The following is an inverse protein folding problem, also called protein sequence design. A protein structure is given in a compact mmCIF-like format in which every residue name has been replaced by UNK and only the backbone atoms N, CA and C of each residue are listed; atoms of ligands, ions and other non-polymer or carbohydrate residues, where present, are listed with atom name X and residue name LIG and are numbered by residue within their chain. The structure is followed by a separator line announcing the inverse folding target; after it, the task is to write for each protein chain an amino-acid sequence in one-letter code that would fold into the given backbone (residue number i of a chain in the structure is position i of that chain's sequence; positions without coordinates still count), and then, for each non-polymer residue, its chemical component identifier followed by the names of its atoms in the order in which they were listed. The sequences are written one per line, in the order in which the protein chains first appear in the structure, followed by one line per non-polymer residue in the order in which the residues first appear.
data_IF_808292776056
#
_entry.id   IF_808292776056
#
_cell.length_a   1.000
_cell.length_b   1.000
_cell.length_c   1.000
_cell.angle_alpha   90.00
_cell.angle_beta   90.00
_cell.angle_gamma   90.00
#
_symmetry.space_group_name_H-M   'P 1'
#
loop_
_entity.id
_entity.type
_entity.pdbx_description
1 polymer ?
#
# COMPACT_ATOMS: atom_id res chain seq x y z
N UNK A 1 22.45 -19.15 -5.44
CA UNK A 1 23.31 -17.75 -5.02
C UNK A 1 22.79 -17.37 -3.66
N UNK A 2 24.18 -17.44 -2.81
CA UNK A 2 23.84 -16.73 -1.61
C UNK A 2 23.00 -15.04 -1.66
N UNK A 3 21.67 -14.96 -0.75
CA UNK A 3 21.19 -13.64 -0.87
C UNK A 3 23.00 -12.89 0.04
N UNK A 4 23.45 -11.81 -0.60
CA UNK A 4 24.33 -10.59 0.01
C UNK A 4 23.48 -10.77 1.44
N UNK A 5 24.03 -10.77 2.35
CA UNK A 5 23.22 -10.53 3.84
C UNK A 5 23.75 -9.11 3.93
N UNK A 6 22.51 -7.98 3.74
CA UNK A 6 22.74 -6.64 3.83
C UNK A 6 23.07 -6.22 5.01
N UNK A 7 24.22 -5.92 5.55
CA UNK A 7 24.66 -5.67 7.18
C UNK A 7 23.82 -4.45 7.55
N UNK A 8 22.65 -5.11 7.95
CA UNK A 8 21.83 -3.88 8.83
C UNK A 8 22.47 -2.97 10.34
N UNK A 9 22.51 -1.86 10.26
CA UNK A 9 22.38 -1.04 11.07
C UNK A 9 22.02 -0.27 11.52
N UNK A 10 21.87 0.20 12.81
CA UNK A 10 20.64 1.28 13.83
C UNK A 10 20.96 2.33 13.55
N UNK A 11 22.25 2.78 12.02
CA UNK A 11 22.26 3.92 11.68
C UNK A 11 21.62 4.02 10.02
N UNK A 12 21.44 3.19 9.31
CA UNK A 12 20.47 3.18 8.53
C UNK A 12 19.23 2.03 8.33
N UNK A 13 18.25 2.74 7.84
CA UNK A 13 16.56 1.92 8.05
C UNK A 13 16.62 0.73 6.72
N UNK A 14 16.88 -0.73 7.13
CA UNK A 14 16.76 -1.98 6.36
C UNK A 14 15.81 -1.60 4.75
N UNK A 15 14.53 -1.13 4.57
CA UNK A 15 14.13 -0.47 3.70
C UNK A 15 15.09 0.02 2.39
N UNK A 16 15.75 1.58 3.00
CA UNK A 16 16.33 1.96 2.65
C UNK A 16 18.11 1.56 2.14
N UNK A 17 18.56 0.90 2.85
CA UNK A 17 19.46 0.07 2.48
C UNK A 17 19.06 -1.12 0.95
N UNK A 18 18.00 -1.48 1.10
CA UNK A 18 17.57 -2.32 -0.17
C UNK A 18 17.34 -1.59 -0.92
N UNK A 19 16.77 -0.05 -1.19
CA UNK A 19 16.68 0.44 -2.23
C UNK A 19 18.13 1.63 -2.65
N UNK A 20 19.11 1.27 -1.87
CA UNK A 20 19.81 1.84 -2.26
C UNK A 20 20.81 2.29 -3.58
N UNK A 21 20.32 1.11 -4.51
CA UNK A 21 21.24 1.04 -5.88
C UNK A 21 20.11 1.35 -6.72
N UNK A 22 18.93 1.37 -6.46
CA UNK A 22 17.86 1.31 -7.40
C UNK A 22 17.84 3.14 -7.60
N UNK A 23 17.31 3.15 -8.95
CA UNK A 23 17.41 4.73 -9.80
C UNK A 23 16.26 5.16 -9.96
N UNK A 24 15.45 3.96 -9.99
CA UNK A 24 13.91 4.49 -10.93
C UNK A 24 12.42 3.60 -10.24
N UNK A 25 12.43 4.07 -8.93
CA UNK A 25 11.53 3.75 -8.15
C UNK A 25 9.93 3.77 -8.32
N UNK A 26 9.31 2.83 -8.51
CA UNK A 26 7.48 3.09 -8.24
C UNK A 26 7.31 3.04 -7.14
N UNK A 27 6.35 3.58 -6.42
CA UNK A 27 5.73 3.33 -5.49
C UNK A 27 4.22 3.31 -5.61
N UNK A 28 3.90 2.22 -5.23
CA UNK A 28 2.05 1.99 -5.83
C UNK A 28 1.39 1.28 -4.57
N UNK A 29 0.18 2.02 -4.35
CA UNK A 29 -0.83 1.60 -3.45
C UNK A 29 -1.65 0.51 -3.75
N UNK A 30 -1.63 -0.17 -2.63
CA UNK A 30 -2.08 -1.90 -3.19
C UNK A 30 -3.39 -2.02 -2.98
N UNK A 31 -4.30 -2.31 -1.92
CA UNK A 31 -5.57 -2.00 -1.60
C UNK A 31 -6.37 -0.72 -2.46
N UNK A 32 -5.23 0.14 -3.27
CA UNK A 32 -6.51 1.32 -4.00
C UNK A 32 -6.80 2.10 -3.19
N UNK A 33 -7.72 3.18 -3.96
CA UNK A 33 -7.92 4.49 -3.07
C UNK A 33 -7.18 5.41 -2.93
N UNK A 34 -6.75 5.70 -1.22
CA UNK A 34 -6.01 6.45 -0.59
C UNK A 34 -4.37 5.56 -0.50
N UNK A 35 -3.84 4.38 -0.65
CA UNK A 35 -2.92 4.01 0.27
C UNK A 35 -1.91 4.25 -0.48
N UNK A 36 -1.70 4.85 -1.53
CA UNK A 36 -0.42 5.52 -2.77
C UNK A 36 -0.20 6.94 -1.71
N UNK A 37 -0.97 7.65 -1.02
CA UNK A 37 -0.72 8.43 0.06
C UNK A 37 0.23 8.49 1.17
N UNK A 38 0.30 6.61 1.63
CA UNK A 38 1.02 6.44 2.61
C UNK A 38 2.58 5.91 2.11
N UNK A 39 2.55 6.32 0.79
CA UNK A 39 3.69 6.28 0.02
C UNK A 39 4.60 7.70 -0.23
N UNK A 40 3.71 8.79 0.45
CA UNK A 40 4.51 9.93 -0.32
C UNK A 40 5.81 10.36 1.16
N UNK A 41 5.63 10.07 2.01
CA UNK A 41 6.94 10.06 2.60
C UNK A 41 8.22 9.65 2.30
N UNK A 42 8.30 7.95 1.58
CA UNK A 42 9.44 7.51 0.99
C UNK A 42 9.38 8.36 -0.18
N UNK A 43 8.34 8.29 -0.84
CA UNK A 43 8.87 9.11 -2.54
C UNK A 43 9.68 10.56 -1.45
N UNK A 44 9.04 11.04 -0.71
CA UNK A 44 9.83 12.41 -0.68
C UNK A 44 11.48 12.16 -0.40
N UNK A 45 11.62 11.17 0.56
CA UNK A 45 12.58 10.68 0.90
C UNK A 45 13.69 10.00 -0.11
N UNK A 46 13.28 9.01 -0.93
CA UNK A 46 13.83 9.06 -1.77
C UNK A 46 14.48 10.04 -3.00
N UNK A 47 13.46 10.19 -3.15
CA UNK A 47 13.77 12.12 -4.44
C UNK A 47 14.67 12.89 -3.71
N UNK A 48 15.32 12.96 -2.24
CA UNK A 48 15.94 13.52 -1.88
C UNK A 48 17.41 13.16 -1.87
N UNK A 49 17.28 11.98 -1.75
CA UNK A 49 18.49 10.53 -2.25
C UNK A 49 19.12 10.65 -3.90
N UNK A 50 18.48 11.84 -4.70
CA UNK A 50 18.67 11.15 -6.04
C UNK A 50 17.88 10.25 -6.97
N UNK A 51 16.97 9.76 -6.18
CA UNK A 51 15.97 8.35 -7.16
C UNK A 51 15.03 9.40 -7.95
N UNK A 52 14.73 8.62 -8.90
CA UNK A 52 13.71 9.15 -9.69
C UNK A 52 12.71 8.25 -8.88
N UNK A 53 11.26 8.95 -8.59
CA UNK A 53 10.81 8.27 -8.14
C UNK A 53 9.00 8.19 -8.71
N UNK A 54 8.30 7.35 -8.99
CA UNK A 54 6.86 7.38 -9.89
C UNK A 54 6.00 7.04 -8.79
N UNK A 55 4.79 7.50 -8.56
CA UNK A 55 3.89 7.09 -8.22
C UNK A 55 2.55 6.13 -8.83
N UNK A 56 2.50 5.29 -8.17
CA UNK A 56 1.04 4.47 -8.61
C UNK A 56 0.02 4.17 -7.66
N UNK A 57 -1.49 3.48 -8.21
CA UNK A 57 -2.36 3.39 -7.31
C UNK A 57 -3.37 2.16 -8.59
N UNK A 58 -3.51 1.16 -7.89
CA UNK A 58 -4.94 0.67 -7.97
C UNK A 58 -6.32 1.48 -7.88
N UNK A 59 -6.88 1.18 -8.70
CA UNK A 59 -8.33 2.93 -9.05
C UNK A 59 -8.99 2.07 -8.82
N UNK A 60 -10.43 2.89 -8.25
CA UNK A 60 -11.62 2.20 -7.89
C UNK A 60 -12.14 3.47 -8.45
N UNK A 61 -11.45 4.31 -9.95
CA UNK A 61 -12.15 4.75 -10.64
C UNK A 61 -12.60 4.14 -12.42
N UNK A 62 -12.99 3.45 -12.38
CA UNK A 62 -13.33 2.36 -13.74
C UNK A 62 -13.80 3.14 -15.08
N UNK A 63 -14.13 4.57 -15.09
CA UNK A 63 -14.89 5.08 -16.33
C UNK A 63 -14.06 6.82 -16.58
N UNK A 64 -14.29 7.39 -17.77
CA UNK A 64 -14.73 8.94 -17.46
C UNK A 64 -12.58 8.95 -17.81
N UNK A 65 -11.83 8.58 -18.21
CA UNK A 65 -10.35 8.51 -18.51
C UNK A 65 -10.40 9.47 -20.04
N UNK A 66 -9.48 10.06 -20.80
CA UNK A 66 -9.54 10.52 -22.12
C UNK A 66 -8.83 9.47 -23.08
N UNK A 67 -8.81 9.09 -23.95
CA UNK A 67 -8.09 8.53 -24.67
C UNK A 67 -6.40 7.92 -24.57
N UNK A 68 -6.40 9.19 -24.40
CA UNK A 68 -4.83 9.64 -24.62
C UNK A 68 -4.41 9.92 -23.02
N UNK A 69 -4.92 9.22 -21.64
CA UNK A 69 -4.57 9.05 -20.88
C UNK A 69 -4.03 7.20 -20.41
N UNK A 70 -4.35 7.12 -21.30
CA UNK A 70 -3.94 5.25 -21.45
C UNK A 70 -2.53 5.00 -21.78
N UNK A 71 -1.44 4.62 -21.21
CA UNK A 71 -0.11 4.19 -21.70
C UNK A 71 -0.14 3.13 -22.09
N UNK A 72 -0.95 2.10 -21.36
CA UNK A 72 -1.24 0.86 -22.34
C UNK A 72 -2.58 0.22 -21.92
N UNK A 73 -3.32 -1.01 -22.31
CA UNK A 73 -3.96 -1.35 -21.38
C UNK A 73 -3.78 -1.59 -19.50
N UNK A 74 -4.91 -1.01 -19.22
CA UNK A 74 -5.27 -1.30 -17.83
C UNK A 74 -4.26 -0.26 -16.96
N UNK A 75 -3.68 0.14 -17.65
CA UNK A 75 -2.71 1.25 -16.46
C UNK A 75 -2.40 2.62 -17.38
N UNK A 76 -3.18 3.90 -16.96
CA UNK A 76 -3.73 5.29 -17.06
C UNK A 76 -2.36 6.39 -16.59
N UNK A 77 -1.47 7.07 -17.06
CA UNK A 77 -1.08 8.21 -16.68
C UNK A 77 -1.79 9.56 -16.32
N UNK A 78 -2.20 9.55 -14.76
CA UNK A 78 -3.14 10.42 -14.09
C UNK A 78 -2.14 11.80 -13.64
N UNK A 79 -2.75 13.10 -15.04
CA UNK A 79 -2.23 14.33 -14.36
C UNK A 79 -2.85 15.27 -13.64
N UNK A 80 -3.15 16.06 -13.31
CA UNK A 80 -3.81 17.10 -12.39
C UNK A 80 -4.95 17.75 -13.39
N UNK A 81 -4.94 17.50 -14.46
CA UNK A 81 -5.57 17.96 -15.35
C UNK A 81 -6.79 17.19 -16.10
N UNK A 82 -6.65 15.13 -15.76
CA UNK A 82 -7.09 14.38 -16.21
C UNK A 82 -8.49 15.08 -15.88
N UNK A 83 -9.41 14.36 -16.77
CA UNK A 83 -10.79 14.63 -16.46
C UNK A 83 -11.39 13.24 -15.59
N UNK A 84 -12.87 13.02 -15.89
CA UNK A 84 -13.46 11.89 -14.74
C UNK A 84 -14.43 12.73 -14.16
N UNK A 85 -15.64 12.40 -14.00
CA UNK A 85 -16.83 12.91 -13.35
C UNK A 85 -16.95 12.23 -12.28
N UNK A 86 -16.07 11.34 -11.16
CA UNK A 86 -15.83 10.84 -10.30
C UNK A 86 -15.59 12.14 -9.13
N UNK A 87 -16.69 11.88 -7.80
CA UNK A 87 -16.49 12.37 -6.77
C UNK A 87 -14.99 12.03 -5.77
N UNK A 88 -14.93 10.61 -6.00
CA UNK A 88 -13.74 10.25 -5.30
C UNK A 88 -12.61 9.46 -6.72
N UNK A 89 -11.67 10.17 -6.39
CA UNK A 89 -10.59 10.21 -7.09
C UNK A 89 -8.96 10.37 -6.63
N UNK A 90 -8.90 9.65 -6.08
CA UNK A 90 -7.78 9.96 -5.03
C UNK A 90 -6.45 9.92 -5.75
N UNK A 91 -6.01 9.56 -6.74
CA UNK A 91 -4.66 9.66 -7.52
C UNK A 91 -4.89 11.03 -8.39
N UNK A 92 -5.75 11.78 -8.96
CA UNK A 92 -6.34 12.98 -9.52
C UNK A 92 -5.84 13.97 -8.03
N UNK A 93 -6.37 13.48 -7.14
CA UNK A 93 -6.50 14.49 -5.76
C UNK A 93 -4.72 14.79 -5.39
N UNK A 94 -4.15 13.42 -5.46
CA UNK A 94 -2.69 13.65 -5.41
C UNK A 94 -1.83 13.96 -6.12
N UNK A 95 -2.35 14.06 -7.59
CA UNK A 95 -1.68 14.85 -8.87
C UNK A 95 -1.84 15.93 -8.53
N UNK A 96 -3.13 16.54 -7.99
CA UNK A 96 -2.71 18.33 -7.83
C UNK A 96 -2.28 18.64 -6.58
N UNK A 97 -2.36 17.81 -5.74
CA UNK A 97 -1.56 18.49 -4.54
C UNK A 97 0.25 18.64 -5.17
N UNK A 98 0.70 17.27 -5.80
CA UNK A 98 2.14 17.55 -6.05
C UNK A 98 2.18 18.59 -6.85
N UNK A 99 1.35 18.89 -7.60
CA UNK A 99 2.04 20.23 -8.63
C UNK A 99 1.55 21.35 -7.87
N UNK A 100 0.85 21.51 -6.45
CA UNK A 100 1.07 22.22 -5.68
C UNK A 100 2.28 22.79 -4.84
N UNK A 101 2.83 21.52 -4.64
CA UNK A 101 4.39 21.29 -3.80
C UNK A 101 5.77 21.90 -4.93
N UNK A 102 5.27 21.69 -5.88
CA UNK A 102 6.21 21.38 -6.86
C UNK A 102 6.67 20.09 -7.32
N UNK A 103 6.39 19.18 -6.88
CA UNK A 103 6.26 17.54 -7.79
C UNK A 103 6.64 17.53 -8.96
N UNK A 104 6.90 16.24 -9.10
CA UNK A 104 6.10 15.40 -10.13
C UNK A 104 4.93 14.71 -10.19
N UNK A 105 3.63 15.02 -10.76
CA UNK A 105 2.42 15.51 -10.72
C UNK A 105 1.42 14.46 -11.36
N UNK A 106 2.74 13.12 -11.61
CA UNK A 106 1.57 12.07 -12.49
C UNK A 106 1.96 10.88 -11.72
N UNK A 107 0.59 10.32 -11.39
CA UNK A 107 0.43 9.58 -10.76
C UNK A 107 -0.43 8.30 -11.83
N UNK A 108 0.26 7.18 -11.92
CA UNK A 108 -0.34 5.83 -12.68
C UNK A 108 -1.59 5.09 -11.73
N UNK A 109 -2.51 5.03 -12.61
CA UNK A 109 -3.76 4.50 -12.00
C UNK A 109 -3.61 3.10 -12.65
N UNK A 110 -3.93 2.04 -11.84
CA UNK A 110 -4.09 0.80 -12.67
C UNK A 110 -5.49 0.21 -12.70
N UNK A 111 -5.99 -0.49 -13.26
CA UNK A 111 -7.24 -0.98 -13.57
C UNK A 111 -7.66 -2.04 -12.57
N UNK A 112 -8.66 -2.24 -11.77
CA UNK A 112 -9.05 -3.07 -11.44
C UNK A 112 -9.62 -4.56 -12.01
N UNK A 113 -8.51 -5.25 -12.60
CA UNK A 113 -8.76 -6.56 -13.69
C UNK A 113 -8.48 -7.93 -12.54
N UNK A 114 -7.84 -8.98 -12.88
CA UNK A 114 -7.24 -10.02 -12.57
C UNK A 114 -5.54 -9.84 -12.65
N UNK A 115 -4.49 -10.86 -11.88
CA UNK A 115 -3.73 -10.25 -11.73
C UNK A 115 -3.08 -10.47 -13.41
N UNK A 116 -3.36 -11.38 -14.10
CA UNK A 116 -2.96 -11.48 -15.33
C UNK A 116 -3.04 -10.30 -16.49
N UNK A 117 -3.97 -9.49 -16.29
CA UNK A 117 -3.51 -7.71 -17.22
C UNK A 117 -3.54 -7.10 -16.32
N UNK A 118 -3.55 -7.20 -15.04
CA UNK A 118 -2.55 -6.30 -13.92
C UNK A 118 -0.99 -6.15 -14.35
N UNK A 119 -0.67 -7.83 -14.02
CA UNK A 119 0.58 -8.05 -14.56
C UNK A 119 1.43 -7.31 -15.99
N UNK A 120 0.98 -7.71 -16.99
CA UNK A 120 1.01 -7.01 -18.23
C UNK A 120 0.79 -5.33 -18.08
N UNK A 121 -0.24 -4.73 -17.33
CA UNK A 121 -0.16 -3.38 -17.26
C UNK A 121 1.05 -2.58 -16.48
N UNK A 122 1.43 -3.17 -15.41
CA UNK A 122 2.67 -2.74 -14.60
C UNK A 122 4.22 -3.69 -15.25
N UNK A 123 4.12 -4.56 -16.39
CA UNK A 123 5.12 -4.38 -17.46
C UNK A 123 5.29 -3.21 -18.38
N UNK A 124 4.10 -3.11 -19.09
CA UNK A 124 4.10 -1.89 -19.81
C UNK A 124 4.72 -0.53 -19.18
N UNK A 125 4.36 -0.10 -17.82
CA UNK A 125 4.89 0.76 -17.14
C UNK A 125 6.09 0.63 -16.83
N UNK A 126 6.19 -0.30 -16.49
CA UNK A 126 7.71 -1.05 -16.22
C UNK A 126 9.01 -0.55 -17.72
N UNK A 127 8.91 -1.09 -18.52
CA UNK A 127 9.23 -1.16 -20.09
C UNK A 127 9.53 0.79 -20.25
N UNK A 128 7.98 1.33 -20.25
CA UNK A 128 8.05 2.81 -20.34
C UNK A 128 8.85 3.49 -19.58
N UNK A 129 9.19 3.53 -18.25
CA UNK A 129 9.48 4.33 -16.99
C UNK A 129 11.04 3.87 -16.89
N UNK A 130 11.87 2.42 -17.68
CA UNK A 130 12.24 1.74 -17.05
C UNK A 130 13.18 1.29 -15.31
N UNK A 131 11.58 0.89 -15.15
CA UNK A 131 11.43 1.25 -13.32
C UNK A 131 12.68 -0.06 -12.95
N UNK A 132 13.33 0.14 -11.94
CA UNK A 132 14.50 -0.82 -11.18
C UNK A 132 14.01 -1.39 -10.11
N UNK A 133 13.12 -0.68 -9.55
CA UNK A 133 12.42 -1.44 -8.24
C UNK A 133 10.91 -1.37 -7.71
N UNK A 134 10.33 -1.70 -7.11
CA UNK A 134 8.52 -1.85 -7.16
C UNK A 134 8.73 -1.66 -5.26
N UNK A 135 7.75 -0.59 -4.53
CA UNK A 135 7.32 -0.82 -3.29
C UNK A 135 5.69 -0.55 -3.20
N UNK A 136 5.19 -1.83 -2.90
CA UNK A 136 4.09 -1.79 -1.90
C UNK A 136 3.57 -1.06 -1.33
N UNK A 137 2.32 -0.28 -1.20
CA UNK A 137 1.82 0.43 -0.29
C UNK A 137 0.75 -0.14 0.13
N UNK A 138 0.31 -0.56 1.87
CA UNK A 138 -0.36 -1.16 2.12
C UNK A 138 -1.24 -0.06 3.37
N UNK A 139 -2.57 0.34 3.10
CA UNK A 139 -3.13 1.65 4.13
C UNK A 139 -3.85 0.96 4.89
N UNK A 140 -3.36 -0.38 6.07
CA UNK A 140 -3.26 -1.04 6.92
C UNK A 140 -3.15 -2.06 7.37
N UNK A 141 -3.11 -3.40 7.45
CA UNK A 141 -2.41 -4.45 8.19
C UNK A 141 -2.73 -5.65 7.37
N UNK A 142 -3.84 -5.28 6.55
CA UNK A 142 -4.20 -6.93 6.16
C UNK A 142 -3.54 -7.60 4.72
N UNK A 143 -2.44 -6.30 4.38
CA UNK A 143 -1.57 -7.14 3.49
C UNK A 143 -0.73 -8.20 3.85
N UNK A 144 -0.62 -8.26 5.38
CA UNK A 144 0.27 -8.93 6.05
C UNK A 144 -0.05 -10.95 6.87
N UNK A 145 -1.59 -10.22 6.13
CA UNK A 145 -2.72 -11.74 6.27
C UNK A 145 -2.63 -12.57 5.34
N UNK A 146 -1.87 -13.92 6.25
CA UNK A 146 -1.91 -15.29 5.04
C UNK A 146 -2.88 -15.95 4.65
N UNK A 147 -4.28 -15.68 4.85
CA UNK A 147 -4.89 -16.46 5.01
C UNK A 147 -6.29 -17.47 5.83
N UNK A 148 -5.31 -17.57 7.01
CA UNK A 148 -5.94 -18.58 8.31
C UNK A 148 -5.95 -18.12 9.09
N UNK A 149 -5.67 -16.62 9.63
CA UNK A 149 -6.45 -15.32 10.56
C UNK A 149 -7.76 -15.68 10.59
N UNK A 150 -8.29 -15.61 12.14
CA UNK A 150 -9.38 -15.36 12.73
C UNK A 150 -10.19 -14.25 11.44
N UNK A 151 -9.80 -12.94 11.07
CA UNK A 151 -10.13 -12.59 10.26
C UNK A 151 -8.89 -11.85 9.06
N UNK A 152 -9.71 -11.24 7.93
CA UNK A 152 -8.46 -10.83 7.14
C UNK A 152 -8.45 -9.48 6.56
N UNK A 153 -9.33 -8.79 7.22
CA UNK A 153 -9.81 -7.21 6.48
C UNK A 153 -10.51 -7.18 5.08
N UNK A 154 -9.95 -6.47 4.05
CA UNK A 154 -10.48 -6.09 2.82
C UNK A 154 -9.04 -7.03 2.11
N UNK A 155 -8.94 -8.14 1.98
CA UNK A 155 -7.88 -8.69 1.16
C UNK A 155 -7.93 -8.57 -0.57
N UNK A 156 -9.09 -8.34 -0.68
CA UNK A 156 -9.04 -8.94 -2.31
C UNK A 156 -8.17 -7.79 -3.04
N UNK A 157 -8.22 -6.39 -2.99
CA UNK A 157 -7.07 -5.62 -3.69
C UNK A 157 -5.47 -5.58 -3.35
N UNK A 158 -5.21 -5.71 -2.25
CA UNK A 158 -4.15 -5.89 -1.46
C UNK A 158 -3.20 -7.54 -2.32
N UNK A 159 -4.06 -8.42 -2.45
CA UNK A 159 -4.07 -9.95 -2.84
C UNK A 159 -3.49 -9.49 -4.24
N UNK A 160 -4.64 -8.85 -5.14
CA UNK A 160 -4.21 -8.50 -6.57
C UNK A 160 -2.82 -7.69 -6.41
N UNK A 161 -2.71 -6.91 -5.71
CA UNK A 161 -1.41 -5.94 -6.36
C UNK A 161 -0.56 -6.90 -5.90
N UNK A 162 -0.35 -7.35 -4.13
CA UNK A 162 1.14 -8.32 -4.00
C UNK A 162 1.31 -9.78 -5.04
N UNK A 163 -0.29 -10.29 -5.49
CA UNK A 163 0.06 -11.47 -6.66
C UNK A 163 0.86 -10.95 -7.96
N UNK A 164 0.09 -9.76 -8.29
CA UNK A 164 0.90 -9.35 -9.36
C UNK A 164 2.47 -8.99 -9.33
N UNK A 165 2.63 -8.36 -8.42
CA UNK A 165 4.24 -7.62 -8.13
C UNK A 165 5.15 -8.72 -7.71
N UNK A 166 4.58 -9.70 -7.36
CA UNK A 166 5.31 -11.32 -6.71
C UNK A 166 5.81 -12.01 -8.20
N UNK A 167 4.74 -11.77 -9.23
CA UNK A 167 5.29 -12.80 -10.75
C UNK A 167 6.03 -11.69 -11.47
N UNK A 168 6.22 -10.28 -10.99
CA UNK A 168 7.64 -9.60 -11.96
C UNK A 168 8.84 -9.59 -11.60
N UNK A 169 9.41 -11.02 -12.23
CA UNK A 169 10.42 -11.52 -11.24
C UNK A 169 12.24 -10.41 -12.01
N UNK A 170 11.50 -9.84 -13.59
CA UNK A 170 12.97 -9.35 -13.92
C UNK A 170 13.07 -7.81 -13.11
N UNK A 171 11.87 -7.60 -11.63
CA UNK A 171 12.50 -6.49 -11.12
C UNK A 171 13.30 -7.25 -9.85
N UNK A 172 14.38 -7.10 -9.66
CA UNK A 172 15.44 -7.38 -8.39
C UNK A 172 14.82 -7.09 -6.95
N UNK A 173 14.25 -5.55 -6.93
CA UNK A 173 13.83 -5.12 -5.82
C UNK A 173 12.31 -4.75 -5.68
N UNK A 174 11.90 -5.45 -4.38
CA UNK A 174 10.02 -5.72 -4.40
C UNK A 174 9.59 -5.43 -3.11
N UNK A 175 9.44 -4.49 -2.54
CA UNK A 175 9.33 -4.16 -1.11
C UNK A 175 7.45 -4.24 -1.26
N UNK A 176 7.20 -4.80 0.42
CA UNK A 176 5.87 -4.11 0.56
C UNK A 176 5.97 -3.00 2.14
N UNK A 177 5.50 -1.89 2.26
CA UNK A 177 5.06 -1.71 3.47
C UNK A 177 3.72 -1.43 3.94
N UNK A 178 3.31 -1.82 4.93
CA UNK A 178 2.12 -1.46 5.48
C UNK A 178 2.27 -0.27 6.20
N UNK A 179 1.31 0.46 6.67
CA UNK A 179 1.12 1.74 7.86
C UNK A 179 -0.46 2.08 7.85
N UNK A 180 -0.18 2.12 9.30
CA UNK A 180 -1.81 2.14 10.21
C UNK A 180 -2.20 1.26 10.77
N UNK A 181 -1.30 0.23 11.62
CA UNK A 181 -1.58 -0.52 12.92
C UNK A 181 -2.91 0.19 13.43
N UNK A 182 -3.92 -0.66 13.21
CA UNK A 182 -4.78 -0.76 14.20
C UNK A 182 -6.27 -0.48 13.57
N UNK A 183 -6.04 -0.25 12.11
CA UNK A 183 -6.96 0.33 11.64
C UNK A 183 -8.04 -0.46 11.01
N UNK A 184 -7.38 -1.72 10.35
CA UNK A 184 -8.23 -3.01 9.77
C UNK A 184 -9.07 -3.80 11.00
N UNK A 185 -8.84 -3.46 12.50
CA UNK A 185 -9.52 -4.28 13.29
C UNK A 185 -11.14 -4.01 13.42
N UNK A 186 -11.68 -2.97 12.57
CA UNK A 186 -12.93 -2.86 12.39
C UNK A 186 -13.51 -3.95 11.21
N UNK A 187 -12.79 -3.88 10.06
CA UNK A 187 -12.57 -5.15 9.21
C UNK A 187 -12.68 -7.04 9.69
N UNK A 188 -12.00 -6.91 11.02
CA UNK A 188 -11.85 -8.28 11.45
C UNK A 188 -9.98 -8.40 11.50
N UNK A 189 -9.62 -7.25 11.34
CA UNK A 189 -8.02 -8.40 11.51
C UNK A 189 -7.52 -8.14 13.07
N UNK A 190 -7.26 -9.05 13.77
CA UNK A 190 -6.37 -9.42 14.76
C UNK A 190 -4.80 -9.11 15.22
N UNK A 191 -5.09 -7.74 15.80
CA UNK A 191 -3.36 -7.41 15.66
C UNK A 191 -2.31 -8.42 16.24
N UNK A 192 -2.86 -9.14 17.33
CA UNK A 192 -1.62 -10.45 17.75
C UNK A 192 -1.75 -11.24 16.96
N UNK A 193 -2.37 -11.23 15.99
CA UNK A 193 -2.07 -11.97 14.92
C UNK A 193 -1.20 -11.28 13.67
N UNK A 194 -1.70 -10.28 13.47
CA UNK A 194 -0.42 -9.52 12.86
C UNK A 194 0.98 -9.61 13.19
N UNK A 195 1.29 -9.28 14.49
CA UNK A 195 2.53 -9.32 15.16
C UNK A 195 3.49 -10.84 15.13
N UNK A 196 2.34 -11.40 15.21
CA UNK A 196 2.93 -13.17 14.77
C UNK A 196 3.27 -13.63 13.84
N UNK A 197 2.82 -12.66 12.80
CA UNK A 197 3.15 -13.06 10.92
C UNK A 197 3.95 -12.32 11.06
N UNK A 198 4.13 -11.47 11.51
CA UNK A 198 5.66 -10.54 11.39
C UNK A 198 7.08 -11.25 12.06
N UNK A 199 7.01 -11.79 13.02
CA UNK A 199 7.49 -12.65 14.12
C UNK A 199 8.09 -13.53 13.04
N UNK A 200 7.09 -14.25 12.34
CA UNK A 200 7.10 -15.41 11.16
C UNK A 200 7.97 -14.74 9.90
N UNK A 201 7.86 -13.58 9.46
CA UNK A 201 8.73 -13.05 8.74
C UNK A 201 9.72 -12.87 9.09
N UNK A 202 10.15 -12.15 10.02
CA UNK A 202 11.84 -12.13 10.42
C UNK A 202 12.34 -13.26 10.96
N UNK A 203 11.90 -14.18 11.58
CA UNK A 203 12.59 -15.71 11.68
C UNK A 203 13.16 -16.16 9.99
N UNK A 204 11.99 -15.76 8.92
CA UNK A 204 12.63 -16.55 7.24
C UNK A 204 13.69 -14.98 6.94
N UNK A 205 13.96 -13.98 7.43
CA UNK A 205 14.89 -12.80 7.35
C UNK A 205 14.04 -11.51 6.02
N UNK A 206 12.99 -11.79 6.02
CA UNK A 206 12.02 -11.12 4.96
C UNK A 206 11.63 -10.05 5.94
N UNK A 207 11.53 -9.85 6.92
CA UNK A 207 10.95 -8.46 7.65
C UNK A 207 12.48 -7.38 7.76
N UNK A 208 12.12 -6.69 7.03
CA UNK A 208 13.00 -5.57 6.67
C UNK A 208 13.46 -4.50 7.71
N UNK A 209 12.21 -4.63 9.05
CA UNK A 209 11.93 -3.80 10.47
C UNK A 209 10.35 -2.31 10.09
N UNK A 210 10.55 -2.17 11.46
CA UNK A 210 9.53 -1.01 11.13
C UNK A 210 10.01 0.35 11.77
N UNK A 211 9.66 1.51 11.29
CA UNK A 211 9.82 2.76 11.49
C UNK A 211 8.95 3.98 11.55
N UNK A 212 9.17 4.66 12.29
CA UNK A 212 8.01 5.57 12.32
C UNK A 212 8.17 7.08 11.49
N UNK A 213 7.13 7.45 10.68
CA UNK A 213 7.30 8.68 10.13
C UNK A 213 7.67 10.06 11.07
N UNK A 214 8.79 10.89 10.62
CA UNK A 214 8.97 11.89 11.80
C UNK A 214 8.00 13.01 11.36
N UNK A 215 7.21 13.51 12.22
CA UNK A 215 6.39 14.76 12.03
C UNK A 215 6.74 15.95 11.79
N UNK A 216 8.34 16.18 12.18
CA UNK A 216 9.23 17.19 12.21
C UNK A 216 10.11 17.05 11.22
N UNK A 217 10.23 16.08 10.20
CA UNK A 217 10.83 16.33 9.38
C UNK A 217 9.67 16.87 7.61
N UNK A 218 10.81 16.61 6.73
CA UNK A 218 9.93 17.77 5.57
C UNK A 218 8.98 16.31 5.03
N UNK A 219 9.46 14.89 4.93
CA UNK A 219 8.38 14.02 4.32
C UNK A 219 7.23 13.98 5.33
N UNK A 220 7.69 14.15 6.55
CA UNK A 220 6.32 13.88 7.45
C UNK A 220 5.27 15.44 7.40
N UNK A 221 5.59 16.83 7.10
CA UNK A 221 4.84 17.78 6.96
C UNK A 221 4.21 17.81 5.43
N UNK A 222 5.29 17.27 4.52
CA UNK A 222 4.52 17.56 3.54
C UNK A 222 3.18 16.33 3.17
N UNK A 223 3.85 15.04 4.08
CA UNK A 223 2.39 13.87 4.20
C UNK A 223 0.49 14.49 4.71
N UNK A 224 1.31 15.34 6.17
CA UNK A 224 0.03 15.47 6.97
C UNK A 224 -0.29 16.86 5.92
N UNK A 225 0.15 17.44 4.76
CA UNK A 225 -0.33 18.43 3.93
C UNK A 225 -1.12 17.51 2.97
N UNK A 226 -0.50 17.03 2.44
CA UNK A 226 -1.53 15.83 1.35
C UNK A 226 -2.48 14.98 2.28
N UNK A 227 -2.93 14.76 2.93
CA UNK A 227 -3.78 14.09 3.73
C UNK A 227 -5.21 15.03 3.80
N UNK A 228 -4.11 16.41 4.36
CA UNK A 228 -5.39 17.68 4.53
C UNK A 228 -6.20 18.15 3.38
N UNK A 229 -5.21 18.03 2.42
CA UNK A 229 -5.56 18.83 1.12
C UNK A 229 -6.79 18.05 0.33
N UNK A 230 -5.98 16.41 0.68
CA UNK A 230 -7.41 15.27 0.43
C UNK A 230 -9.20 15.33 0.59
N UNK A 231 -8.58 15.31 1.94
CA UNK A 231 -9.86 15.69 2.98
C UNK A 231 -10.76 16.53 2.56
N UNK A 232 -9.92 17.87 1.94
CA UNK A 232 -10.70 18.79 1.58
C UNK A 232 -11.03 19.25 0.02
N UNK A 233 -10.99 17.92 -0.46
CA UNK A 233 -10.91 17.91 -2.22
C UNK A 233 -11.71 16.75 -2.15
N UNK A 234 -12.19 15.62 -1.46
CA UNK A 234 -12.85 14.85 -1.39
C UNK A 234 -13.81 14.42 -0.54
N UNK A 235 -15.13 15.91 0.31
CA UNK A 235 -15.23 15.76 1.38
C UNK A 235 -16.39 15.07 1.82
N UNK A 236 -17.07 13.93 0.03
CA UNK A 236 -17.87 12.98 1.00
C UNK A 236 -17.48 11.96 1.08
N UNK A 237 -16.07 11.51 0.62
CA UNK A 237 -15.52 10.27 1.06
C UNK A 237 -13.64 10.68 1.15
N UNK A 238 -13.56 11.36 2.39
CA UNK A 238 -12.15 11.49 2.84
C UNK A 238 -11.92 9.87 3.55
N UNK A 239 -10.15 10.02 3.52
CA UNK A 239 -9.79 8.88 3.93
C UNK A 239 -9.99 8.61 5.33
N UNK A 240 -10.65 7.41 5.58
CA UNK A 240 -10.02 7.15 7.03
C UNK A 240 -8.90 6.54 7.44
N UNK A 241 -8.65 5.72 6.47
CA UNK A 241 -7.16 5.18 6.83
C UNK A 241 -5.98 6.49 6.99
N UNK A 242 -6.12 7.64 6.05
CA UNK A 242 -5.50 8.29 5.99
C UNK A 242 -5.56 9.05 7.39
N UNK A 243 -6.13 9.57 7.72
CA UNK A 243 -6.87 10.69 8.55
C UNK A 243 -6.36 9.92 10.10
N UNK A 244 -6.35 8.60 10.01
CA UNK A 244 -6.08 8.31 11.37
C UNK A 244 -4.77 8.33 11.47
N UNK A 245 -3.66 8.28 10.71
CA UNK A 245 -2.51 7.84 10.31
C UNK A 245 -2.04 9.53 10.65
N UNK A 246 -2.68 10.35 10.23
CA UNK A 246 -2.43 11.67 10.20
C UNK A 246 -2.76 12.45 11.49
N UNK A 247 -3.88 11.37 12.48
CA UNK A 247 -3.94 11.88 13.34
C UNK A 247 -3.34 11.36 14.62
N UNK A 248 -2.39 10.33 14.35
CA UNK A 248 -1.69 9.45 15.28
C UNK A 248 0.20 10.37 14.68
N UNK A 249 -0.12 10.63 13.78
CA UNK A 249 1.48 11.90 13.68
C UNK A 249 1.64 12.94 14.65
N UNK A 250 0.05 13.47 15.10
CA UNK A 250 -0.27 14.48 15.59
C UNK A 250 0.08 14.67 16.79
N UNK A 251 0.05 13.59 16.96
CA UNK A 251 0.17 12.70 19.00
C UNK A 251 -1.06 12.76 19.22
N UNK A 252 -2.05 12.40 18.46
CA UNK A 252 -3.61 12.63 18.93
C UNK A 252 -3.46 10.79 19.37
N UNK A 253 -4.70 10.85 20.16
CA UNK A 253 -4.70 9.15 20.62
C UNK A 253 -6.45 8.72 20.75
N UNK A 254 -6.72 7.80 20.86
CA UNK A 254 -7.76 7.22 21.32
C UNK A 254 -9.32 7.28 20.35
N UNK A 255 -10.53 7.72 20.88
CA UNK A 255 -11.79 7.69 20.24
C UNK A 255 -11.84 8.79 19.27
N UNK A 256 -11.05 8.62 18.36
CA UNK A 256 -11.21 10.42 17.66
C UNK A 256 -11.79 10.22 15.94
N UNK A 257 -12.82 11.11 15.46
CA UNK A 257 -13.69 11.51 14.89
C UNK A 257 -12.86 12.53 13.93
N UNK A 258 -12.34 12.43 12.50
CA UNK A 258 -12.63 13.15 11.63
C UNK A 258 -13.70 13.72 10.31
N UNK A 259 -14.41 12.63 10.69
CA UNK A 259 -15.61 12.34 9.42
C UNK A 259 -16.62 11.53 10.03
N UNK A 260 -17.70 12.31 9.35
CA UNK A 260 -19.52 11.38 9.94
C UNK A 260 -18.86 9.85 9.66
N UNK A 261 -18.49 9.41 8.50
CA UNK A 261 -18.29 7.89 8.09
C UNK A 261 -17.71 7.14 9.36
N UNK A 262 -17.32 7.42 10.44
CA UNK A 262 -16.87 6.70 11.54
C UNK A 262 -17.57 7.39 12.79
N UNK A 263 -18.69 8.03 12.90
CA UNK A 263 -19.53 8.18 14.01
C UNK A 263 -20.30 7.39 14.69
N UNK A 264 -20.98 6.12 14.14
CA UNK A 264 -21.03 4.95 14.78
C UNK A 264 -20.14 3.98 15.39
N UNK A 265 -18.75 4.15 15.04
CA UNK A 265 -17.97 3.31 15.43
C UNK A 265 -16.81 4.01 16.64
N UNK A 266 -15.86 2.96 17.32
CA UNK A 266 -15.18 3.49 17.94
C UNK A 266 -13.78 2.86 17.39
N UNK A 267 -12.62 4.11 17.41
CA UNK A 267 -12.01 4.34 16.59
C UNK A 267 -10.43 4.06 17.71
N UNK A 268 -9.57 3.77 17.88
CA UNK A 268 -8.44 3.34 18.98
C UNK A 268 -7.23 4.25 17.63
N UNK A 269 -7.40 5.38 17.63
CA UNK A 269 -5.74 6.12 17.17
C UNK A 269 -5.04 5.89 17.69
N UNK A 270 -3.56 5.28 17.71
CA UNK A 270 -2.60 5.37 18.49
C UNK A 270 -1.41 5.14 17.55
N UNK A 271 -0.02 5.29 18.37
CA UNK A 271 1.36 5.69 17.85
C UNK A 271 1.68 4.66 16.74
N UNK A 272 1.20 3.56 16.74
CA UNK A 272 2.03 2.73 15.99
C UNK A 272 1.50 2.67 14.82
N UNK A 273 0.17 3.24 14.56
CA UNK A 273 -0.37 3.74 13.28
C UNK A 273 0.48 4.87 12.53
N UNK A 274 1.21 5.57 12.99
CA UNK A 274 2.33 6.15 12.17
C UNK A 274 3.40 5.37 11.72
N UNK A 275 3.55 4.06 12.10
CA UNK A 275 4.72 3.42 12.19
C UNK A 275 4.76 2.31 10.41
N UNK A 276 5.58 2.16 9.76
CA UNK A 276 5.51 1.29 8.64
C UNK A 276 6.37 0.02 8.96
N UNK A 277 5.75 -0.81 8.51
CA UNK A 277 6.32 -2.60 8.30
C UNK A 277 6.47 -2.76 7.26
N UNK A 278 8.21 -3.32 7.18
CA UNK A 278 8.24 -3.30 5.48
C UNK A 278 8.74 -4.66 5.65
N UNK A 279 8.58 -5.13 4.33
CA UNK A 279 8.95 -6.40 4.60
C UNK A 279 9.35 -6.73 2.55
N UNK A 280 10.12 -7.76 2.07
CA UNK A 280 10.29 -8.01 1.04
C UNK A 280 9.52 -8.65 0.45
N UNK A 281 8.55 -8.32 -0.38
CA UNK A 281 7.48 -8.86 -1.73
C UNK A 281 7.66 -10.87 -1.74
N UNK A 282 8.79 -11.00 -1.80
CA UNK A 282 9.34 -11.80 -2.33
C UNK A 282 8.76 -13.54 -0.72
N UNK A 283 9.53 -12.88 0.45
CA UNK A 283 9.14 -13.38 1.57
C UNK A 283 7.37 -13.31 2.48
N UNK A 284 7.27 -12.15 1.71
CA UNK A 284 5.72 -12.49 2.05
C UNK A 284 4.83 -12.90 1.43
N UNK A 285 5.24 -13.16 0.05
CA UNK A 285 4.34 -14.08 -0.89
C UNK A 285 4.46 -15.70 -0.74
N UNK A 286 5.81 -16.10 -0.69
CA UNK A 286 5.74 -17.34 0.38
C UNK A 286 5.38 -17.98 1.79
N UNK A 287 4.70 -16.59 2.17
CA UNK A 287 3.78 -17.10 3.52
C UNK A 287 2.11 -17.16 2.96
N UNK A 288 1.82 -16.13 2.02
CA UNK A 288 0.27 -16.50 1.74
C UNK A 288 -0.06 -17.58 0.93
N UNK A 289 -1.18 -18.27 1.86
CA UNK A 289 -1.51 -19.50 1.85
C UNK A 289 -2.49 -19.51 0.24
N UNK A 290 -3.50 -18.74 -0.04
CA UNK A 290 -4.16 -18.64 -0.98
C UNK A 290 -3.33 -17.78 -2.68
N UNK A 291 -2.04 -17.13 -2.29
CA UNK A 291 -1.70 -16.04 -3.28
C UNK A 291 -1.56 -17.09 -4.80
N UNK A 292 -0.98 -18.30 -4.77
CA UNK A 292 -0.70 -19.13 -5.53
C UNK A 292 -1.90 -19.15 -6.62
N UNK A 293 -3.16 -19.55 -6.22
CA UNK A 293 -4.19 -20.14 -6.47
C UNK A 293 -4.75 -18.36 -7.45
N UNK A 294 -4.30 -17.21 -7.02
CA UNK A 294 -4.60 -15.71 -7.61
C UNK A 294 -3.84 -16.17 -9.22
N UNK A 295 -3.03 -16.63 -9.37
CA UNK A 295 -2.31 -17.02 -10.96
C UNK A 295 -3.26 -17.08 -11.52
N UNK A 296 -3.05 -16.59 -13.31
CA UNK A 296 -3.47 -17.03 -14.39
C UNK A 296 -5.22 -16.33 -14.26
N UNK A 297 -6.02 -15.53 -12.89
CA UNK A 297 -7.00 -14.62 -13.45
C UNK A 297 -6.98 -13.52 -14.16
N UNK A 298 -8.33 -13.26 -14.82
CA UNK A 298 -8.52 -12.32 -15.66
C UNK A 298 -9.10 -11.07 -15.19
N UNK A 299 -9.57 -11.55 -13.57
CA UNK A 299 -11.32 -10.41 -13.31
C UNK A 299 -11.06 -10.82 -11.75
N UNK A 300 -11.19 -9.21 -11.35
CA UNK A 300 -11.34 -9.10 -9.97
C UNK A 300 -12.47 -10.11 -9.01
N UNK A 301 -13.27 -10.32 -9.66
CA UNK A 301 -14.16 -11.21 -9.32
C UNK A 301 -13.77 -12.88 -8.99
N UNK A 302 -12.94 -12.97 -10.05
CA UNK A 302 -12.30 -14.70 -9.53
C UNK A 302 -11.57 -14.47 -8.44
N UNK A 303 -10.65 -12.97 -8.14
CA UNK A 303 -9.83 -12.99 -7.11
C UNK A 303 -11.02 -13.14 -5.90
N UNK A 304 -11.93 -12.52 -5.32
CA UNK A 304 -12.89 -12.58 -4.56
C UNK A 304 -13.29 -13.92 -3.90
N UNK A 305 -13.56 -14.23 -5.41
CA UNK A 305 -14.39 -15.92 -5.31
C UNK A 305 -12.67 -17.18 -5.07
N UNK A 306 -11.90 -16.80 -5.53
CA UNK A 306 -10.74 -17.48 -4.78
C UNK A 306 -10.34 -17.89 -3.43
N UNK A 307 -10.52 -16.14 -2.87
CA UNK A 307 -10.24 -16.13 -1.79
C UNK A 307 -11.55 -16.44 -0.89
N UNK A 308 -12.37 -16.18 -1.23
CA UNK A 308 -13.78 -16.95 -0.51
C UNK A 308 -13.84 -18.38 -0.42
N UNK A 309 -13.47 -19.01 -1.48
CA UNK A 309 -13.95 -20.33 -1.73
C UNK A 309 -12.54 -21.42 -0.61
N UNK A 310 -11.49 -20.69 -1.10
CA UNK A 310 -10.23 -20.54 0.21
C UNK A 310 -10.42 -21.28 1.49
N UNK A 311 -11.21 -19.85 1.76
CA UNK A 311 -11.25 -19.48 3.43
C UNK A 311 -12.80 -20.68 3.85
N UNK A 312 -13.39 -20.88 3.41
CA UNK A 312 -14.84 -21.34 3.22
C UNK A 312 -14.00 -22.92 3.55
N UNK A 313 -13.48 -23.31 2.82
CA UNK A 313 -12.69 -24.53 2.76
C UNK A 313 -11.72 -25.10 4.15
N UNK A 314 -11.29 -24.17 4.92
CA UNK A 314 -10.47 -24.02 6.02
C UNK A 314 -11.02 -25.01 7.18
N UNK A 315 -10.66 -26.25 7.39
CA UNK A 315 -10.91 -26.77 8.37
C UNK A 315 -11.01 -26.18 9.85
N UNK A 316 -10.21 -24.90 9.90
CA UNK A 316 -9.65 -24.18 11.43
C UNK A 316 -9.15 -22.72 11.40
N UNK A 317 -9.81 -21.82 11.54
CA UNK A 317 -8.85 -20.36 11.57
C UNK A 317 -8.04 -20.31 12.63
N UNK A 318 -7.22 -19.50 12.78
CA UNK A 318 -6.35 -19.16 14.43
C UNK A 318 -7.22 -18.54 14.68
N UNK A 319 -7.16 -18.83 16.61
CA UNK A 319 -8.62 -18.31 17.33
C UNK A 319 -7.69 -17.09 17.59
N UNK A 320 -8.43 -15.93 17.79
CA UNK A 320 -8.00 -14.77 17.75
C UNK A 320 -7.11 -14.33 19.57
N UNK A 321 -6.19 -13.62 19.22
CA UNK A 321 -5.52 -13.01 21.07
C UNK A 321 -5.83 -12.23 21.06
N UNK A 322 -5.97 -11.56 22.61
CA UNK A 322 -5.87 -10.01 23.13
C UNK A 322 -4.69 -9.97 23.32
N UNK A 323 -4.10 -9.02 22.96
CA UNK A 323 -2.85 -8.40 23.18
C UNK A 323 -2.57 -8.07 24.88
N UNK A 324 -1.49 -8.50 25.39
CA UNK A 324 -0.95 -8.39 26.86
C UNK A 324 -1.51 -7.06 27.60
N UNK A 325 -2.56 -6.73 28.38
CA UNK A 325 -2.29 -5.27 28.82
C UNK A 325 -1.84 -5.53 30.46
#
# INVERSE_FOLDING_TARGET
MTASATTTSLRELPLFAALADSRRVLIAGAGGGFDVFGGVPLAMALRERGAEVFLGSLTFVSSGFSLDAWLAPDVAAITPASGGFAEYFPERTLARWLKTVGEPSTVYSFQRTGVEPLREAYRALIAHLGIDAIVLVDGGTDILMRGDEAGLGTPEEDMLSLATVAGLDEISVRLVVSIGFGIDSYHGVNHVQVLENLADLDADGAYLGAFSIPRASREGSLYLDAVAYAQENTPSRPSIVQGQIASAMLGVSGNVHFTQRTQNSVLFVNPLMAMYFTVTVEGLAARHLYLPMLEGTQTFRQIATIIGTFRDGLPERRIPRQFPH
#
